data_IF_017500646368
#
_entry.id   IF_017500646368
#
_cell.length_a   1.000
_cell.length_b   1.000
_cell.length_c   1.000
_cell.angle_alpha   90.00
_cell.angle_beta   90.00
_cell.angle_gamma   90.00
#
_symmetry.space_group_name_H-M   'P 1'
#
loop_
_entity.id
_entity.type
_entity.pdbx_description
1 polymer ?
#
# COMPACT_ATOMS: atom_id res chain seq x y z
N UNK A 1 -14.05 -8.37 -14.49
CA UNK A 1 -14.55 -9.18 -15.45
C UNK A 1 -13.57 -10.04 -15.76
N UNK A 2 -12.37 -9.89 -16.46
CA UNK A 2 -11.35 -11.42 -16.70
C UNK A 2 -11.50 -12.47 -15.55
N UNK A 3 -11.67 -12.18 -14.12
CA UNK A 3 -11.52 -12.93 -12.92
C UNK A 3 -12.51 -14.56 -13.05
N UNK A 4 -13.33 -13.65 -13.53
CA UNK A 4 -15.27 -14.67 -13.55
C UNK A 4 -15.16 -15.74 -14.96
N UNK A 5 -14.52 -14.90 -15.72
CA UNK A 5 -13.88 -16.02 -17.00
C UNK A 5 -13.42 -16.87 -16.87
N UNK A 6 -12.03 -16.29 -16.73
CA UNK A 6 -11.03 -17.55 -16.09
C UNK A 6 -11.88 -18.42 -14.74
N UNK A 7 -12.70 -18.22 -13.76
CA UNK A 7 -12.39 -19.12 -13.34
C UNK A 7 -13.84 -20.14 -14.11
N UNK A 8 -14.86 -19.57 -14.31
CA UNK A 8 -15.78 -20.50 -15.26
C UNK A 8 -15.39 -21.06 -16.27
N UNK A 9 -13.72 -20.94 -16.89
CA UNK A 9 -13.42 -21.66 -18.04
C UNK A 9 -12.29 -22.73 -17.07
N UNK A 10 -12.01 -22.49 -16.59
CA UNK A 10 -11.44 -23.67 -14.97
C UNK A 10 -12.03 -24.45 -14.82
N UNK A 11 -13.63 -24.53 -14.24
CA UNK A 11 -14.38 -25.50 -13.96
C UNK A 11 -14.78 -26.00 -15.20
N UNK A 12 -14.67 -25.69 -15.97
CA UNK A 12 -15.52 -26.27 -17.42
C UNK A 12 -14.58 -27.14 -17.95
N UNK A 13 -13.13 -26.78 -17.92
CA UNK A 13 -12.08 -27.34 -18.29
C UNK A 13 -11.92 -28.41 -17.61
N UNK A 14 -11.97 -28.39 -16.08
CA UNK A 14 -11.83 -29.48 -15.16
C UNK A 14 -13.10 -30.76 -15.29
N UNK A 15 -14.11 -29.99 -15.27
CA UNK A 15 -15.36 -31.35 -15.55
C UNK A 15 -15.59 -31.98 -16.79
N UNK A 16 -14.93 -31.02 -17.89
CA UNK A 16 -14.65 -31.96 -19.14
C UNK A 16 -13.46 -33.57 -18.80
N UNK A 17 -12.40 -32.96 -18.27
CA UNK A 17 -11.17 -33.61 -18.01
C UNK A 17 -12.03 -34.90 -17.16
N UNK A 18 -12.39 -34.40 -15.91
CA UNK A 18 -12.97 -35.80 -14.78
C UNK A 18 -14.03 -36.21 -15.48
N UNK A 19 -15.15 -35.96 -16.36
CA UNK A 19 -16.22 -36.62 -17.56
C UNK A 19 -15.50 -38.21 -18.00
N UNK A 20 -14.32 -37.04 -18.95
CA UNK A 20 -13.60 -38.20 -20.14
C UNK A 20 -12.94 -39.28 -19.00
N UNK A 21 -12.86 -38.77 -17.97
CA UNK A 21 -11.94 -39.88 -16.85
C UNK A 21 -11.96 -41.08 -16.60
N UNK A 22 -13.73 -40.42 -15.91
CA UNK A 22 -14.44 -41.13 -15.43
C UNK A 22 -15.04 -42.71 -16.75
N UNK A 23 -15.63 -41.83 -18.00
CA UNK A 23 -15.78 -42.42 -18.85
C UNK A 23 -14.44 -43.70 -19.62
N UNK A 24 -13.27 -43.59 -19.35
CA UNK A 24 -12.13 -44.38 -19.21
C UNK A 24 -11.96 -43.90 -20.85
N UNK A 25 -11.98 -42.60 -21.64
CA UNK A 25 -12.14 -41.58 -23.02
C UNK A 25 -11.12 -40.62 -23.32
N UNK A 26 -10.01 -40.95 -21.83
CA UNK A 26 -9.18 -39.90 -22.28
C UNK A 26 -8.22 -40.29 -23.42
N UNK A 27 -7.84 -39.13 -24.20
CA UNK A 27 -7.66 -38.95 -25.69
C UNK A 27 -8.21 -37.61 -26.88
N UNK A 28 -7.80 -37.81 -27.46
CA UNK A 28 -7.39 -36.62 -28.82
C UNK A 28 -8.84 -35.63 -29.03
N UNK A 29 -10.17 -36.37 -28.21
CA UNK A 29 -11.18 -35.87 -28.32
C UNK A 29 -11.72 -35.00 -27.20
N UNK A 30 -10.94 -35.53 -25.96
CA UNK A 30 -10.78 -34.86 -24.70
C UNK A 30 -10.31 -33.39 -24.88
N UNK A 31 -8.99 -33.71 -25.43
CA UNK A 31 -8.61 -32.56 -25.58
C UNK A 31 -8.76 -31.35 -26.80
N UNK A 32 -9.99 -31.78 -27.66
CA UNK A 32 -10.45 -31.37 -29.03
C UNK A 32 -11.66 -30.48 -27.76
N UNK A 33 -12.38 -30.83 -26.84
CA UNK A 33 -13.20 -30.45 -26.29
C UNK A 33 -12.77 -29.16 -25.74
N UNK A 34 -11.75 -29.21 -24.74
CA UNK A 34 -11.13 -28.56 -23.67
C UNK A 34 -10.39 -27.47 -24.27
N UNK A 35 -9.96 -27.14 -25.94
CA UNK A 35 -9.29 -26.28 -26.42
C UNK A 35 -10.04 -25.12 -26.29
N UNK A 36 -10.92 -24.54 -25.88
CA UNK A 36 -10.89 -22.85 -25.53
C UNK A 36 -11.28 -22.62 -24.64
N UNK A 37 -11.71 -23.73 -23.76
CA UNK A 37 -11.51 -23.50 -21.73
C UNK A 37 -9.70 -23.56 -21.87
N UNK A 38 -8.83 -24.23 -21.74
CA UNK A 38 -6.88 -24.19 -22.41
C UNK A 38 -7.04 -22.49 -22.87
N UNK A 39 -7.76 -22.25 -24.10
CA UNK A 39 -7.16 -20.84 -24.69
C UNK A 39 -7.57 -19.74 -23.53
N UNK A 40 -8.96 -19.69 -22.80
CA UNK A 40 -9.13 -18.37 -22.10
C UNK A 40 -8.08 -18.72 -20.96
N UNK A 41 -7.85 -19.81 -20.38
CA UNK A 41 -6.52 -19.49 -19.18
C UNK A 41 -5.34 -19.29 -19.81
N UNK A 42 -5.04 -19.67 -20.79
CA UNK A 42 -3.87 -18.99 -20.95
C UNK A 42 -3.77 -17.89 -21.31
N UNK A 43 -4.84 -17.00 -21.97
CA UNK A 43 -5.34 -15.56 -22.16
C UNK A 43 -5.41 -14.91 -20.45
N UNK A 44 -5.97 -15.45 -20.19
CA UNK A 44 -5.72 -15.28 -18.55
C UNK A 44 -4.38 -14.91 -17.92
N UNK A 45 -3.99 -15.92 -18.16
CA UNK A 45 -3.06 -16.12 -17.46
C UNK A 45 -1.58 -15.17 -18.17
N UNK A 46 -1.61 -14.90 -19.38
CA UNK A 46 -0.53 -13.76 -20.16
C UNK A 46 -1.22 -12.45 -19.73
N UNK A 47 -2.61 -12.18 -19.77
CA UNK A 47 -2.91 -10.72 -19.02
C UNK A 47 -2.44 -10.56 -17.81
N UNK A 48 -2.62 -11.67 -16.77
CA UNK A 48 -2.16 -11.73 -15.52
C UNK A 48 -0.69 -11.39 -15.46
N UNK A 49 0.08 -11.98 -16.22
CA UNK A 49 1.39 -11.72 -16.32
C UNK A 49 2.27 -10.31 -16.82
N UNK A 50 1.13 -9.96 -17.64
CA UNK A 50 1.46 -8.64 -18.00
C UNK A 50 1.12 -7.15 -17.25
N UNK A 51 -0.06 -7.67 -16.30
CA UNK A 51 -0.15 -6.79 -15.09
C UNK A 51 0.85 -7.00 -13.76
N UNK A 52 1.11 -7.72 -13.71
CA UNK A 52 2.19 -8.16 -12.66
C UNK A 52 3.69 -7.86 -12.83
N UNK A 53 4.25 -8.23 -14.73
CA UNK A 53 4.98 -7.37 -14.74
C UNK A 53 4.97 -5.91 -14.60
N UNK A 54 4.22 -4.79 -15.13
CA UNK A 54 3.99 -3.90 -14.77
C UNK A 54 3.55 -3.12 -13.58
N UNK A 55 3.51 -3.87 -13.01
CA UNK A 55 3.03 -3.26 -11.16
C UNK A 55 4.64 -4.05 -10.53
N UNK A 56 5.17 -4.71 -11.16
CA UNK A 56 6.81 -4.98 -10.72
C UNK A 56 7.36 -4.04 -11.25
N UNK A 57 7.32 -3.51 -12.31
CA UNK A 57 8.10 -2.66 -13.16
C UNK A 57 8.36 -0.86 -12.11
N UNK A 58 6.71 -0.99 -12.25
CA UNK A 58 6.65 0.34 -11.61
C UNK A 58 6.60 0.55 -9.77
N UNK A 59 7.60 -0.78 -9.43
CA UNK A 59 7.93 -0.71 -8.16
C UNK A 59 9.07 -1.02 -8.21
N UNK A 60 9.85 -1.41 -9.22
CA UNK A 60 11.53 -1.18 -9.63
C UNK A 60 11.77 0.25 -9.96
N UNK A 61 11.05 1.09 -10.56
CA UNK A 61 11.28 2.53 -11.03
C UNK A 61 11.41 3.01 -9.37
N UNK A 62 12.98 3.22 -9.51
CA UNK A 62 13.40 3.35 -8.34
C UNK A 62 12.92 4.40 -7.32
N UNK A 63 12.49 4.40 -6.27
CA UNK A 63 12.25 5.27 -5.28
C UNK A 63 13.18 6.27 -5.05
N UNK A 64 13.59 6.91 -5.38
CA UNK A 64 15.39 8.07 -5.46
C UNK A 64 15.54 8.25 -3.95
N UNK A 65 16.26 7.63 -3.61
CA UNK A 65 17.38 7.79 -2.12
C UNK A 65 16.30 8.28 -0.74
N UNK A 66 16.88 6.70 0.20
CA UNK A 66 16.44 6.87 1.12
C UNK A 66 16.09 8.44 1.68
N UNK A 67 14.31 8.54 2.19
CA UNK A 67 13.89 9.76 2.27
C UNK A 67 14.66 10.14 3.79
N UNK A 68 15.23 11.44 3.22
CA UNK A 68 16.50 12.21 4.53
C UNK A 68 15.19 12.81 5.56
N UNK A 69 14.08 12.34 5.10
CA UNK A 69 12.59 13.65 5.95
C UNK A 69 11.62 12.56 5.86
N UNK A 70 10.43 12.72 7.00
CA UNK A 70 9.18 12.16 7.02
C UNK A 70 8.78 12.01 6.25
N UNK A 71 7.76 10.93 5.71
CA UNK A 71 6.76 10.36 5.15
C UNK A 71 5.56 11.65 5.59
N UNK A 72 5.02 11.88 6.24
CA UNK A 72 3.79 12.45 6.86
C UNK A 72 4.22 12.76 8.60
N UNK A 73 3.89 13.64 9.03
CA UNK A 73 3.84 14.31 10.51
C UNK A 73 2.40 15.07 11.15
N UNK A 74 2.08 13.87 11.95
CA UNK A 74 0.36 14.66 12.59
C UNK A 74 1.28 15.19 13.65
N UNK A 75 1.24 16.65 14.35
CA UNK A 75 0.86 17.23 15.79
C UNK A 75 -0.01 16.95 16.37
N UNK A 76 -0.05 16.66 17.77
CA UNK A 76 -0.98 16.91 18.75
C UNK A 76 -0.41 17.88 19.84
N UNK A 77 -1.35 18.88 19.98
CA UNK A 77 -0.81 19.83 20.87
C UNK A 77 -1.36 21.06 21.02
N UNK A 78 -0.88 22.10 21.26
CA UNK A 78 -1.57 23.72 21.29
C UNK A 78 -2.31 23.78 19.76
N UNK A 79 -2.87 24.97 19.36
CA UNK A 79 -3.72 25.52 18.62
C UNK A 79 -1.91 25.88 17.48
N UNK A 80 -1.51 25.84 17.04
CA UNK A 80 -0.33 27.05 16.16
C UNK A 80 -0.25 26.12 14.48
N UNK A 81 -1.36 26.63 14.10
CA UNK A 81 -1.23 26.89 12.48
C UNK A 81 0.25 27.67 11.86
N UNK A 82 0.71 28.18 12.34
CA UNK A 82 2.29 28.83 12.19
C UNK A 82 2.98 27.74 12.00
N UNK A 83 3.39 26.88 12.93
CA UNK A 83 4.36 25.86 13.14
C UNK A 83 4.04 24.94 11.85
N UNK A 84 2.79 24.23 11.90
CA UNK A 84 2.61 23.57 10.97
C UNK A 84 3.22 23.97 9.57
N UNK A 85 3.01 24.66 8.97
CA UNK A 85 3.61 25.68 7.89
C UNK A 85 4.88 25.75 7.58
N UNK A 86 5.59 26.16 8.71
CA UNK A 86 7.07 26.03 8.52
C UNK A 86 7.43 24.48 9.12
N UNK A 87 7.18 23.51 9.23
CA UNK A 87 7.24 22.14 9.35
C UNK A 87 7.36 21.46 8.18
N UNK A 88 5.92 22.12 7.42
CA UNK A 88 6.13 21.69 5.77
C UNK A 88 7.10 22.32 5.06
N UNK A 89 7.26 23.76 5.50
CA UNK A 89 8.60 24.41 4.28
C UNK A 89 9.74 23.48 4.67
N UNK A 90 10.41 23.25 6.12
CA UNK A 90 11.53 22.62 6.50
C UNK A 90 11.23 21.18 5.91
N UNK A 91 10.28 20.65 6.35
CA UNK A 91 10.27 18.95 5.94
C UNK A 91 10.05 18.31 4.61
N UNK A 92 9.71 19.16 3.76
CA UNK A 92 9.07 19.41 2.42
C UNK A 92 7.74 18.09 2.33
N UNK A 93 7.34 18.13 3.79
CA UNK A 93 6.26 16.73 3.80
C UNK A 93 5.14 17.08 4.74
N UNK A 94 3.65 16.50 4.29
CA UNK A 94 2.70 16.80 4.79
C UNK A 94 2.74 16.52 6.42
N UNK A 95 1.98 18.11 6.98
CA UNK A 95 1.70 18.44 8.75
C UNK A 95 0.46 18.27 8.83
N UNK A 96 0.04 17.71 9.63
CA UNK A 96 -1.19 18.18 9.91
C UNK A 96 -1.62 18.37 11.41
N UNK A 97 -2.28 19.37 12.32
CA UNK A 97 -2.82 19.49 13.69
C UNK A 97 -3.82 18.93 13.77
N UNK A 98 -3.57 18.09 14.98
CA UNK A 98 -4.55 17.91 16.24
C UNK A 98 -4.72 18.58 16.95
N UNK A 99 -5.47 19.55 17.54
CA UNK A 99 -5.75 20.38 18.95
C UNK A 99 -6.07 19.15 20.10
N UNK A 100 -5.45 19.08 21.21
CA UNK A 100 -5.99 18.47 22.06
C UNK A 100 -6.97 19.73 22.87
N UNK A 101 -8.31 18.77 23.35
CA UNK A 101 -8.94 19.43 24.04
C UNK A 101 -9.04 18.91 25.87
N UNK A 102 -8.11 18.21 26.17
CA UNK A 102 -8.34 17.18 26.93
C UNK A 102 -7.18 18.10 28.26
N UNK A 103 -6.13 18.52 27.78
CA UNK A 103 -5.54 19.33 28.68
C UNK A 103 -4.98 20.54 27.91
N UNK A 104 -3.98 21.48 29.39
CA UNK A 104 -3.44 22.62 28.58
C UNK A 104 -2.19 22.05 27.80
N UNK A 105 -1.93 21.99 26.47
CA UNK A 105 -1.54 21.32 25.35
C UNK A 105 -0.03 22.49 25.92
N UNK A 106 1.08 22.13 26.14
CA UNK A 106 2.45 22.77 26.38
C UNK A 106 2.84 23.64 24.54
N UNK A 107 3.26 25.04 24.75
CA UNK A 107 3.34 25.64 23.60
C UNK A 107 4.60 25.19 22.77
N UNK A 108 4.38 24.88 21.72
CA UNK A 108 5.22 24.05 20.68
C UNK A 108 6.87 24.71 20.87
N UNK A 109 7.59 24.23 20.90
CA UNK A 109 9.30 25.03 20.33
C UNK A 109 9.17 24.79 19.33
N UNK A 110 9.46 25.44 18.34
CA UNK A 110 9.93 24.40 16.50
C UNK A 110 11.13 23.93 17.06
N UNK A 111 12.11 24.47 17.48
CA UNK A 111 14.08 23.86 17.33
C UNK A 111 13.60 22.08 17.70
N UNK A 112 13.19 21.99 19.32
CA UNK A 112 13.00 20.79 19.66
C UNK A 112 12.01 20.20 18.57
N UNK A 113 10.82 20.22 18.04
CA UNK A 113 10.19 19.65 17.05
C UNK A 113 10.90 19.42 15.80
N UNK A 114 11.54 20.19 15.48
CA UNK A 114 12.53 19.88 14.02
C UNK A 114 13.42 18.60 14.67
N UNK A 115 14.31 19.07 15.59
CA UNK A 115 15.41 18.41 16.28
C UNK A 115 14.36 16.70 16.32
N UNK A 116 13.58 16.52 16.93
CA UNK A 116 12.60 15.46 17.20
C UNK A 116 12.62 14.67 15.67
N UNK A 117 11.79 15.59 14.53
CA UNK A 117 11.63 14.77 13.26
C UNK A 117 13.32 13.99 12.69
N UNK A 118 14.14 15.00 13.03
CA UNK A 118 15.63 14.52 12.68
C UNK A 118 15.60 12.73 13.17
N UNK A 119 16.46 12.24 12.19
CA UNK A 119 16.82 10.32 12.27
C UNK A 119 15.71 9.83 11.78
N UNK A 120 14.25 10.74 11.45
CA UNK A 120 13.29 9.61 11.13
C UNK A 120 12.28 9.51 9.60
N UNK A 121 13.77 9.32 9.20
CA UNK A 121 13.53 8.75 7.18
C UNK A 121 12.51 7.96 7.12
N UNK A 122 11.57 8.33 6.49
CA UNK A 122 10.57 7.99 5.35
C UNK A 122 9.31 7.43 6.16
N UNK A 123 9.24 8.05 7.68
CA UNK A 123 8.52 7.29 9.01
C UNK A 123 6.89 7.95 8.68
N UNK A 124 6.04 7.59 8.77
CA UNK A 124 4.90 8.54 9.23
C UNK A 124 4.78 8.76 11.00
N UNK A 125 4.96 10.30 11.09
CA UNK A 125 4.93 10.48 12.89
C UNK A 125 4.27 10.77 13.51
N UNK A 126 4.10 10.36 14.76
CA UNK A 126 2.85 11.51 15.67
C UNK A 126 3.48 11.96 16.60
N UNK A 127 3.77 13.08 16.65
CA UNK A 127 4.50 14.23 17.47
C UNK A 127 3.45 14.50 18.89
N UNK A 128 3.91 14.40 20.18
CA UNK A 128 3.21 14.82 20.80
C UNK A 128 3.61 15.67 22.12
N UNK A 129 2.83 16.66 22.18
CA UNK A 129 3.02 17.73 23.57
C UNK A 129 2.68 17.37 24.22
N UNK A 130 2.51 17.10 25.59
CA UNK A 130 2.36 16.60 26.78
C UNK A 130 2.94 17.41 28.10
N UNK A 131 2.82 17.72 28.95
CA UNK A 131 3.28 18.29 30.21
C UNK A 131 4.45 17.53 30.60
N UNK A 132 4.79 16.01 30.39
CA UNK A 132 6.02 15.60 30.48
C UNK A 132 7.50 16.17 29.46
N UNK A 133 6.86 16.91 28.37
CA UNK A 133 7.59 17.44 27.37
C UNK A 133 6.94 16.61 25.63
N UNK A 134 7.92 16.52 24.93
CA UNK A 134 7.88 16.24 23.36
C UNK A 134 8.29 15.02 23.35
N UNK A 135 7.11 13.89 22.94
CA UNK A 135 6.79 12.78 22.37
C UNK A 135 6.78 12.69 20.86
N UNK A 136 7.77 11.65 20.41
CA UNK A 136 7.23 11.18 19.13
C UNK A 136 7.40 9.86 19.11
N UNK A 137 6.49 9.14 17.94
CA UNK A 137 5.79 8.16 17.91
C UNK A 137 5.99 7.58 16.37
N UNK A 138 6.82 6.83 15.76
CA UNK A 138 6.59 5.77 14.52
C UNK A 138 5.44 5.28 14.41
N UNK A 139 4.34 5.80 13.30
CA UNK A 139 3.11 4.77 13.13
C UNK A 139 3.46 4.50 11.87
N UNK A 140 2.17 3.47 11.19
CA UNK A 140 1.85 3.27 10.43
C UNK A 140 0.83 3.10 9.66
N UNK A 141 -0.06 4.24 9.12
CA UNK A 141 -1.27 4.09 8.59
C UNK A 141 -1.66 2.71 7.94
N UNK A 142 -1.99 1.66 8.33
CA UNK A 142 -3.08 0.58 8.39
C UNK A 142 -3.94 1.56 6.91
N UNK A 143 -3.84 1.04 5.57
CA UNK A 143 -4.98 1.32 4.53
C UNK A 143 -5.71 0.22 4.14
#
# INVERSE_FOLDING_TARGET
MAGVAAVVALLVAAYAFFRDLVDAQLGTATLRAMRYGLGVLVASAAVSAYHGAVFRQDRQIDVPDRPSRPRSVVLIGAHDPDLVRRIRQATDSPAELWVRTDAAAEQWDEESVLAALDGHAGKDLLVIADETGLRVLEVDRRR
#
